data_IF_340371326272
#
_entry.id   IF_340371326272
#
_cell.length_a   1.000
_cell.length_b   1.000
_cell.length_c   1.000
_cell.angle_alpha   90.00
_cell.angle_beta   90.00
_cell.angle_gamma   90.00
#
_symmetry.space_group_name_H-M   'P 1'
#
loop_
_entity.id
_entity.type
_entity.pdbx_description
1 polymer ?
#
# COMPACT_ATOMS: atom_id res chain seq x y z
N UNK A 1 -5.95 -29.17 8.78
CA UNK A 1 -5.66 -29.19 7.59
C UNK A 1 -7.06 -27.98 6.70
N UNK A 2 -8.34 -28.63 6.48
CA UNK A 2 -9.07 -28.28 5.93
C UNK A 2 -9.85 -26.32 6.29
N UNK A 3 -8.78 -26.23 7.42
CA UNK A 3 -9.12 -24.69 7.55
C UNK A 3 -8.41 -24.17 7.67
N UNK A 4 -7.06 -24.13 6.79
CA UNK A 4 -6.09 -23.55 6.41
C UNK A 4 -6.21 -23.36 4.91
N UNK A 5 -6.43 -24.42 4.31
CA UNK A 5 -7.03 -24.32 2.81
C UNK A 5 -8.02 -23.57 2.69
N UNK A 6 -9.22 -23.90 2.97
CA UNK A 6 -9.91 -22.75 3.30
C UNK A 6 -10.13 -21.15 3.61
N UNK A 7 -9.42 -20.97 4.75
CA UNK A 7 -8.90 -19.33 4.96
C UNK A 7 -7.50 -18.94 3.54
N UNK A 8 -7.11 -19.73 3.13
CA UNK A 8 -6.10 -19.36 2.20
C UNK A 8 -6.86 -19.32 0.64
N UNK A 9 -8.04 -20.11 0.15
CA UNK A 9 -8.77 -19.93 -0.69
C UNK A 9 -9.41 -18.53 -1.13
N UNK A 10 -9.82 -18.46 0.57
CA UNK A 10 -10.77 -17.04 1.00
C UNK A 10 -10.02 -15.69 0.74
N UNK A 11 -8.50 -15.74 1.00
CA UNK A 11 -7.26 -14.69 0.91
C UNK A 11 -6.97 -14.48 -0.12
N UNK A 12 -7.16 -15.46 -1.31
CA UNK A 12 -6.80 -15.19 -2.82
C UNK A 12 -8.04 -15.27 -3.72
N UNK A 13 -9.33 -15.04 -3.25
CA UNK A 13 -10.28 -14.26 -3.79
C UNK A 13 -10.74 -12.95 -3.44
N UNK A 14 -10.19 -11.98 -3.54
CA UNK A 14 -10.18 -10.66 -2.89
C UNK A 14 -11.02 -10.14 -4.02
N UNK A 15 -11.82 -9.46 -3.55
CA UNK A 15 -13.01 -8.79 -4.95
C UNK A 15 -12.23 -7.86 -5.65
N UNK A 16 -12.18 -7.98 -7.51
CA UNK A 16 -11.87 -7.35 -8.04
C UNK A 16 -12.29 -5.97 -8.21
N UNK A 17 -11.44 -4.92 -8.72
CA UNK A 17 -12.33 -3.18 -8.92
C UNK A 17 -13.30 -3.00 -9.59
N UNK A 18 -14.44 -2.44 -8.78
CA UNK A 18 -15.78 -2.44 -9.53
C UNK A 18 -16.23 -0.81 -8.92
N UNK A 19 -17.43 -0.26 -9.69
CA UNK A 19 -18.28 0.69 -9.83
C UNK A 19 -19.28 0.75 -10.69
N UNK A 20 -20.64 1.37 -9.47
CA UNK A 20 -21.52 1.28 -10.54
C UNK A 20 -22.10 3.07 -10.17
N UNK A 21 -22.29 3.75 -11.74
CA UNK A 21 -23.11 5.06 -11.38
C UNK A 21 -23.86 5.38 -11.93
N UNK A 22 -25.02 6.40 -11.06
CA UNK A 22 -26.21 6.91 -11.41
C UNK A 22 -26.28 8.53 -11.06
N UNK A 23 -27.20 9.15 -11.57
CA UNK A 23 -27.74 10.54 -11.21
C UNK A 23 -28.76 10.10 -10.22
N UNK A 24 -28.64 10.98 -8.97
CA UNK A 24 -30.02 11.16 -8.19
C UNK A 24 -31.45 11.90 -9.18
N UNK A 25 -32.12 12.04 -8.42
CA UNK A 25 -33.22 13.61 -8.57
C UNK A 25 -33.60 14.66 -8.57
N UNK A 26 -31.67 14.58 -7.70
CA UNK A 26 -31.28 16.25 -7.36
C UNK A 26 -29.62 16.02 -8.14
N UNK A 27 -30.06 15.78 -9.28
CA UNK A 27 -29.00 15.92 -10.28
C UNK A 27 -27.71 15.57 -9.58
N UNK A 28 -27.60 14.90 -8.63
CA UNK A 28 -26.05 14.12 -8.19
C UNK A 28 -25.48 13.03 -8.47
N UNK A 29 -24.17 13.23 -8.83
CA UNK A 29 -24.13 11.94 -9.22
C UNK A 29 -23.60 10.73 -8.03
N UNK A 30 -24.21 9.58 -8.11
CA UNK A 30 -24.20 8.69 -6.98
C UNK A 30 -23.15 7.54 -7.86
N UNK A 31 -22.03 7.07 -6.57
CA UNK A 31 -20.88 6.45 -7.21
C UNK A 31 -20.80 5.11 -6.64
N UNK A 32 -21.12 4.13 -6.21
CA UNK A 32 -20.97 2.74 -5.60
C UNK A 32 -19.77 2.29 -5.72
N UNK A 33 -18.78 2.38 -5.06
CA UNK A 33 -17.41 1.69 -5.18
C UNK A 33 -17.11 0.71 -3.99
N UNK A 34 -16.19 0.08 -4.65
CA UNK A 34 -15.64 -1.01 -3.61
C UNK A 34 -14.32 -0.56 -3.43
N UNK A 35 -14.00 0.65 -2.56
CA UNK A 35 -13.74 1.26 -2.08
C UNK A 35 -12.70 1.08 -0.34
N UNK A 36 -11.67 1.86 -0.95
CA UNK A 36 -11.25 1.79 0.94
C UNK A 36 -11.60 3.69 1.44
N UNK A 37 -11.64 4.65 0.49
CA UNK A 37 -11.61 5.85 1.01
C UNK A 37 -12.18 6.80 0.73
N UNK A 38 -14.00 6.40 0.36
CA UNK A 38 -14.72 6.81 -0.09
C UNK A 38 -14.78 8.64 -0.30
N UNK A 39 -13.99 9.84 0.98
CA UNK A 39 -14.02 10.92 0.85
C UNK A 39 -12.61 10.92 -0.20
N UNK A 40 -11.66 10.76 -0.01
CA UNK A 40 -10.74 10.71 -1.52
C UNK A 40 -11.64 10.54 -2.82
N UNK A 41 -11.94 9.43 -2.78
CA UNK A 41 -12.64 9.70 -3.92
C UNK A 41 -13.62 10.35 -4.90
N UNK A 42 -14.31 10.87 -3.77
CA UNK A 42 -15.78 11.82 -3.94
C UNK A 42 -14.67 13.27 -4.18
N UNK A 43 -13.73 13.68 -3.71
CA UNK A 43 -12.62 14.77 -3.41
C UNK A 43 -11.98 14.76 -5.18
N UNK A 44 -11.61 13.29 -5.65
CA UNK A 44 -10.73 13.62 -6.75
C UNK A 44 -11.66 13.68 -8.38
N UNK A 45 -13.29 12.82 -7.65
CA UNK A 45 -13.90 12.54 -9.22
C UNK A 45 -14.25 13.88 -8.97
N UNK A 46 -14.95 15.29 -7.67
CA UNK A 46 -15.26 16.25 -8.24
C UNK A 46 -14.12 17.29 -9.01
N UNK A 47 -12.82 16.73 -8.67
CA UNK A 47 -12.01 17.63 -9.40
C UNK A 47 -12.15 17.23 -11.16
N UNK A 48 -12.12 15.76 -10.98
CA UNK A 48 -11.59 15.47 -12.39
C UNK A 48 -13.01 15.44 -13.73
N UNK A 49 -14.07 15.70 -12.47
CA UNK A 49 -15.34 16.19 -13.43
C UNK A 49 -15.62 17.75 -13.22
N UNK A 50 -15.00 18.70 -12.88
CA UNK A 50 -15.21 20.08 -12.43
C UNK A 50 -16.41 20.47 -12.24
N UNK A 51 -16.73 19.50 -11.04
CA UNK A 51 -18.08 20.15 -10.77
C UNK A 51 -17.93 20.10 -8.74
N UNK A 52 -18.76 20.73 -8.31
CA UNK A 52 -18.93 21.29 -6.65
C UNK A 52 -18.96 19.52 -5.94
N UNK A 53 -18.05 19.90 -5.15
CA UNK A 53 -18.22 18.47 -4.12
C UNK A 53 -19.79 18.02 -3.68
N UNK A 54 -20.43 19.04 -3.47
CA UNK A 54 -21.62 18.22 -2.94
C UNK A 54 -22.40 18.07 -4.19
N UNK A 55 -22.80 17.98 -5.56
CA UNK A 55 -22.65 17.37 -6.39
C UNK A 55 -22.25 15.38 -6.53
N UNK A 56 -21.49 15.15 -5.69
CA UNK A 56 -21.11 14.02 -5.41
C UNK A 56 -21.04 13.30 -4.37
N UNK A 57 -21.64 11.97 -4.64
CA UNK A 57 -21.63 11.06 -3.53
C UNK A 57 -21.35 9.73 -3.45
N UNK A 58 -20.33 9.74 -3.05
CA UNK A 58 -19.60 8.33 -2.74
C UNK A 58 -20.09 6.94 -1.66
N UNK A 59 -20.84 6.22 -2.07
CA UNK A 59 -21.59 4.63 -1.10
C UNK A 59 -20.25 3.54 -1.23
N UNK A 60 -19.58 3.58 -0.12
CA UNK A 60 -18.92 2.70 0.16
C UNK A 60 -19.93 1.44 0.12
N UNK A 61 -20.33 0.08 -0.45
CA UNK A 61 -21.05 -0.96 -0.01
C UNK A 61 -19.68 -2.11 1.02
N UNK A 62 -20.16 -3.17 1.70
CA UNK A 62 -19.74 -4.18 1.93
C UNK A 62 -18.27 -4.04 0.67
N UNK A 63 -17.15 -4.86 0.99
CA UNK A 63 -16.41 -4.74 0.33
C UNK A 63 -15.25 -6.72 0.35
N UNK A 64 -15.12 -7.23 -0.42
CA UNK A 64 -14.65 -7.96 -0.69
C UNK A 64 -12.65 -8.25 -0.42
N UNK A 65 -12.05 -7.66 0.89
CA UNK A 65 -10.95 -7.31 1.03
C UNK A 65 -10.81 -6.04 -0.06
N UNK A 66 -9.34 -5.31 0.72
CA UNK A 66 -8.93 -4.29 0.08
C UNK A 66 -7.01 -3.89 -0.24
N UNK A 67 -6.62 -4.21 0.83
CA UNK A 67 -5.08 -4.65 1.43
C UNK A 67 -4.39 -3.54 0.89
N UNK A 68 -5.34 -2.20 0.89
CA UNK A 68 -4.13 -1.71 0.71
C UNK A 68 -4.89 -0.70 -1.06
N UNK A 69 -4.93 -2.18 -1.55
CA UNK A 69 -5.07 -1.79 -3.40
C UNK A 69 -6.40 -0.67 -3.67
N UNK A 70 -7.20 -0.67 -3.01
CA UNK A 70 -8.14 -0.01 -2.96
C UNK A 70 -8.11 1.60 -2.45
N UNK A 71 -6.77 1.79 -1.93
CA UNK A 71 -6.79 3.40 -1.22
C UNK A 71 -6.35 3.90 -2.79
N UNK A 72 -6.61 3.91 -3.85
CA UNK A 72 -6.63 4.71 -4.98
C UNK A 72 -7.54 4.72 -5.78
N UNK A 73 -7.90 5.80 -6.36
CA UNK A 73 -9.33 6.04 -7.65
C UNK A 73 -8.55 4.85 -9.01
N UNK A 74 -9.43 4.25 -9.23
CA UNK A 74 -9.02 3.11 -10.72
C UNK A 74 -9.82 2.82 -11.25
N UNK A 75 -10.65 2.83 -10.93
CA UNK A 75 -12.16 2.68 -11.76
C UNK A 75 -13.31 3.27 -12.11
N UNK A 76 -13.39 4.89 -11.11
CA UNK A 76 -14.72 5.26 -10.88
C UNK A 76 -14.64 6.60 -11.70
N UNK A 77 -13.60 6.59 -12.30
CA UNK A 77 -13.77 8.00 -13.27
C UNK A 77 -14.48 7.29 -14.84
N UNK A 78 -14.24 6.21 -14.53
CA UNK A 78 -14.55 5.84 -16.79
C UNK A 78 -16.59 5.97 -16.33
N UNK A 79 -16.89 5.35 -15.41
CA UNK A 79 -18.40 4.89 -15.54
C UNK A 79 -19.08 6.47 -15.12
N UNK A 80 -18.77 6.98 -14.28
CA UNK A 80 -18.92 8.64 -13.68
C UNK A 80 -18.94 9.49 -15.07
N UNK A 81 -17.78 9.52 -15.90
CA UNK A 81 -17.93 10.06 -17.10
C UNK A 81 -19.01 9.82 -18.13
N UNK A 82 -19.49 8.33 -18.16
CA UNK A 82 -20.42 8.19 -18.66
C UNK A 82 -21.48 8.74 -18.24
N UNK A 83 -22.02 8.45 -17.03
CA UNK A 83 -23.16 8.72 -16.07
C UNK A 83 -23.61 10.35 -16.66
N UNK A 84 -22.50 11.20 -16.79
CA UNK A 84 -22.33 12.91 -16.55
C UNK A 84 -22.65 13.22 -18.24
N UNK A 85 -22.32 12.33 -19.36
CA UNK A 85 -22.15 12.49 -20.21
C UNK A 85 -23.82 11.43 -21.35
N UNK A 86 -24.34 10.70 -20.45
CA UNK A 86 -25.51 10.14 -21.20
C UNK A 86 -26.95 10.50 -20.31
N UNK A 87 -27.20 10.75 -18.65
CA UNK A 87 -27.43 10.59 -18.02
C UNK A 87 -28.25 9.24 -17.38
N UNK A 88 -27.48 8.12 -17.86
CA UNK A 88 -27.65 6.83 -17.54
C UNK A 88 -26.93 6.49 -16.83
N UNK A 89 -26.99 5.15 -16.12
CA UNK A 89 -26.60 4.46 -15.19
C UNK A 89 -25.57 3.66 -16.13
N UNK A 90 -24.27 3.66 -15.55
CA UNK A 90 -23.55 2.84 -16.23
C UNK A 90 -22.67 2.48 -14.87
N UNK A 91 -22.51 0.78 -15.46
CA UNK A 91 -21.03 0.13 -13.96
C UNK A 91 -19.96 -0.30 -14.95
N UNK A 92 -19.01 -0.56 -14.37
CA UNK A 92 -17.56 -0.88 -14.35
C UNK A 92 -17.23 -2.54 -13.67
N UNK A 93 -17.04 -3.41 -14.14
CA UNK A 93 -16.41 -4.30 -13.31
C UNK A 93 -15.30 -5.00 -14.01
N UNK A 94 -13.99 -5.16 -12.99
CA UNK A 94 -12.85 -5.76 -13.89
C UNK A 94 -12.54 -7.07 -13.27
N UNK A 95 -12.07 -7.55 -14.59
CA UNK A 95 -11.61 -8.94 -14.55
C UNK A 95 -10.23 -9.17 -13.07
N UNK A 96 -10.32 -10.21 -13.08
CA UNK A 96 -8.25 -10.69 -12.41
C UNK A 96 -7.60 -10.16 -12.99
N UNK A 97 -7.00 -10.18 -14.04
CA UNK A 97 -6.45 -9.74 -15.55
C UNK A 97 -6.35 -7.99 -14.72
N UNK A 98 -7.21 -7.66 -15.70
CA UNK A 98 -7.19 -5.94 -15.45
C UNK A 98 -6.95 -5.50 -14.42
N UNK A 99 -7.52 -6.06 -13.13
CA UNK A 99 -7.48 -5.55 -11.83
C UNK A 99 -5.92 -5.91 -11.47
N UNK A 100 -5.00 -6.63 -11.80
CA UNK A 100 -3.40 -6.52 -11.83
C UNK A 100 -2.79 -5.32 -12.48
N UNK A 101 -3.26 -5.50 -13.83
CA UNK A 101 -2.37 -4.62 -14.82
C UNK A 101 -2.90 -2.99 -14.21
N UNK A 102 -4.31 -2.62 -13.83
CA UNK A 102 -4.87 -1.49 -13.31
C UNK A 102 -4.76 -1.01 -12.11
N UNK A 103 -4.30 -1.78 -11.64
CA UNK A 103 -3.37 -1.23 -10.05
C UNK A 103 -2.29 -0.97 -9.99
N UNK A 104 -2.21 0.04 -8.60
CA UNK A 104 -1.02 0.27 -7.88
C UNK A 104 -0.65 -0.49 -7.50
N UNK A 105 0.83 -0.79 -7.68
CA UNK A 105 1.69 -1.92 -7.31
C UNK A 105 2.49 -1.59 -6.28
N UNK A 106 2.99 -2.49 -4.97
CA UNK A 106 3.99 -2.40 -4.24
C UNK A 106 5.07 -1.66 -4.70
N UNK A 107 5.90 -0.62 -4.17
CA UNK A 107 6.86 -0.37 -4.30
C UNK A 107 8.00 -0.81 -4.12
N UNK A 108 8.32 -0.44 -5.14
CA UNK A 108 10.23 -1.17 -5.60
C UNK A 108 11.14 -0.71 -4.47
N UNK A 109 11.84 -1.35 -3.85
CA UNK A 109 12.92 -0.73 -2.78
C UNK A 109 14.26 -1.33 -2.89
N UNK A 110 14.94 -0.44 -2.97
CA UNK A 110 16.28 -0.70 -2.67
C UNK A 110 16.98 -1.05 -1.00
N UNK A 111 16.93 -1.54 -0.43
CA UNK A 111 17.26 -1.02 1.32
C UNK A 111 18.90 -1.43 1.67
N UNK A 112 19.47 -0.83 2.56
CA UNK A 112 20.82 -0.89 3.32
C UNK A 112 20.51 -0.64 4.48
N UNK A 113 21.41 -1.84 4.93
CA UNK A 113 20.91 -1.50 6.19
C UNK A 113 22.79 -1.61 6.77
N UNK A 114 23.06 -1.53 7.71
CA UNK A 114 24.05 -1.30 8.35
C UNK A 114 23.75 -1.58 10.16
N UNK A 115 24.43 -2.43 10.87
CA UNK A 115 24.61 -2.73 12.67
C UNK A 115 25.65 -2.98 12.55
N UNK A 116 25.56 -2.27 13.86
CA UNK A 116 26.44 -2.21 14.81
C UNK A 116 26.40 -2.92 16.40
N UNK A 117 27.22 -4.01 16.40
CA UNK A 117 27.07 -4.79 17.41
C UNK A 117 28.31 -4.97 18.54
N UNK A 118 28.19 -5.22 19.58
CA UNK A 118 28.95 -5.87 20.91
C UNK A 118 28.88 -6.95 20.41
N UNK A 119 30.49 -7.94 20.79
CA UNK A 119 30.74 -9.34 21.05
C UNK A 119 29.55 -10.00 21.62
N UNK A 120 29.16 -9.95 22.71
CA UNK A 120 27.99 -9.90 23.34
C UNK A 120 26.39 -10.42 22.61
N UNK A 121 26.20 -9.78 21.07
CA UNK A 121 25.17 -9.44 20.51
C UNK A 121 24.69 -8.87 20.79
N UNK A 122 24.68 -7.46 21.80
CA UNK A 122 23.96 -6.27 21.87
C UNK A 122 24.12 -5.23 20.78
N UNK A 123 23.20 -5.21 20.27
CA UNK A 123 23.15 -4.11 19.00
C UNK A 123 23.17 -3.05 19.46
N UNK A 124 23.73 -2.19 19.13
CA UNK A 124 24.79 -0.45 19.74
C UNK A 124 24.14 0.77 18.62
N UNK A 125 24.18 0.27 17.40
CA UNK A 125 23.52 0.94 16.20
C UNK A 125 22.92 0.16 14.95
N UNK A 126 22.04 1.32 14.62
CA UNK A 126 21.14 0.96 13.27
C UNK A 126 21.35 2.43 12.31
N UNK A 127 22.27 1.91 11.22
CA UNK A 127 21.90 2.96 10.00
C UNK A 127 21.13 2.18 8.91
N UNK A 128 19.81 2.73 8.52
CA UNK A 128 19.47 2.03 7.52
C UNK A 128 18.55 3.81 6.68
N UNK A 129 19.23 3.05 5.12
CA UNK A 129 18.66 3.68 3.91
C UNK A 129 18.06 2.79 3.14
N UNK A 130 16.92 3.92 2.46
CA UNK A 130 15.95 3.41 1.68
C UNK A 130 15.77 3.93 0.05
N UNK A 131 15.91 3.63 -0.97
CA UNK A 131 15.84 4.49 -2.24
C UNK A 131 14.44 3.84 -2.75
N UNK A 132 13.52 4.26 -2.67
CA UNK A 132 12.19 3.74 -3.38
C UNK A 132 11.97 4.43 -4.99
N UNK A 133 11.57 3.67 -5.78
CA UNK A 133 10.76 3.89 -7.24
C UNK A 133 9.70 3.83 -6.52
N UNK A 134 8.49 5.13 -6.71
CA UNK A 134 7.56 5.42 -6.68
C UNK A 134 6.67 5.49 -7.93
N UNK A 135 7.15 5.25 -9.33
CA UNK A 135 6.46 5.42 -10.66
C UNK A 135 6.44 6.44 -11.03
N UNK A 136 5.35 6.96 -12.04
CA UNK A 136 5.24 8.04 -12.97
C UNK A 136 4.48 9.36 -11.92
N UNK A 137 3.66 8.88 -10.65
CA UNK A 137 2.70 9.80 -10.26
C UNK A 137 2.55 9.92 -8.98
N UNK A 138 3.92 9.19 -7.88
CA UNK A 138 4.21 9.41 -6.52
C UNK A 138 3.43 9.48 -5.33
N UNK A 139 2.33 8.60 -5.96
CA UNK A 139 0.60 8.27 -4.99
C UNK A 139 1.16 8.26 -3.74
N UNK A 140 1.94 7.42 -3.08
CA UNK A 140 1.75 6.79 -1.87
C UNK A 140 3.62 6.65 -1.23
N UNK A 141 4.49 7.51 -1.90
CA UNK A 141 5.78 7.21 -2.33
C UNK A 141 6.55 7.74 -0.61
N UNK A 142 6.50 8.70 -0.60
CA UNK A 142 6.82 9.21 0.63
C UNK A 142 6.70 8.55 2.15
N UNK A 143 5.30 8.39 2.24
CA UNK A 143 4.85 7.86 3.35
C UNK A 143 5.09 6.18 3.61
N UNK A 144 4.77 5.69 2.26
CA UNK A 144 5.65 3.96 2.25
C UNK A 144 6.80 4.06 2.60
N UNK A 145 7.69 5.04 2.27
CA UNK A 145 9.31 4.93 2.27
C UNK A 145 9.07 5.14 3.82
N UNK A 146 8.62 6.17 4.61
CA UNK A 146 8.95 6.86 5.45
C UNK A 146 8.90 5.29 6.78
N UNK A 147 7.46 4.90 6.61
CA UNK A 147 7.28 3.87 7.48
C UNK A 147 8.33 2.07 6.99
N UNK A 148 8.99 1.88 5.98
CA UNK A 148 9.61 1.10 6.15
C UNK A 148 10.86 1.28 7.17
N UNK A 149 11.18 2.22 7.40
CA UNK A 149 12.17 3.01 8.99
C UNK A 149 11.30 2.91 10.00
N UNK A 150 10.52 3.70 10.20
CA UNK A 150 9.64 3.84 11.37
C UNK A 150 8.76 2.50 11.85
N UNK A 151 8.84 1.44 11.16
CA UNK A 151 8.42 0.34 11.64
C UNK A 151 9.20 -0.71 11.65
N UNK A 152 10.32 -1.00 11.53
CA UNK A 152 11.52 -1.59 11.45
C UNK A 152 12.57 -1.40 12.59
N UNK A 153 12.97 0.04 12.74
CA UNK A 153 14.06 0.69 13.56
C UNK A 153 13.60 0.09 14.82
N UNK A 154 12.29 0.18 15.57
CA UNK A 154 11.68 0.30 16.70
C UNK A 154 11.75 -1.55 17.03
N UNK A 155 12.19 -2.47 16.49
CA UNK A 155 11.99 -3.92 16.92
C UNK A 155 13.05 -4.24 17.73
N UNK A 156 14.31 -3.66 17.58
CA UNK A 156 15.16 -3.68 18.04
C UNK A 156 15.71 -2.20 19.01
N UNK A 157 16.39 -2.68 20.08
CA UNK A 157 16.44 -1.33 21.20
C UNK A 157 18.10 -1.25 20.81
N UNK A 158 18.45 0.19 20.44
CA UNK A 158 19.46 0.58 20.32
C UNK A 158 20.10 1.97 20.52
N UNK A 159 21.00 2.11 20.96
CA UNK A 159 21.75 3.28 21.77
C UNK A 159 21.71 4.75 20.32
N UNK A 160 21.59 4.22 19.07
CA UNK A 160 22.02 5.53 18.20
C UNK A 160 21.09 4.60 16.46
N UNK A 161 20.50 5.20 16.34
CA UNK A 161 19.96 5.06 14.56
C UNK A 161 19.69 6.11 13.82
N UNK A 162 20.00 5.91 12.44
CA UNK A 162 20.05 6.78 11.47
C UNK A 162 19.28 6.08 10.52
N UNK A 163 17.87 6.69 10.29
CA UNK A 163 17.41 6.86 8.79
C UNK A 163 17.26 7.68 7.93
N UNK A 164 17.42 6.98 6.68
CA UNK A 164 17.46 8.39 5.43
C UNK A 164 16.84 7.41 4.14
N UNK A 165 15.65 7.70 3.37
CA UNK A 165 15.47 7.49 2.65
C UNK A 165 15.30 8.75 1.30
N UNK A 166 14.97 7.86 0.15
CA UNK A 166 14.89 8.97 -1.45
C UNK A 166 14.23 8.21 -2.37
N UNK A 167 13.15 9.21 -2.49
CA UNK A 167 11.75 8.66 -3.52
C UNK A 167 12.06 9.08 -4.67
N UNK A 168 11.57 8.28 -5.92
CA UNK A 168 12.63 8.32 -7.11
C UNK A 168 11.08 8.52 -8.10
N UNK A 169 11.19 9.35 -9.11
CA UNK A 169 10.04 9.20 -10.06
C UNK A 169 10.77 8.32 -11.16
N UNK A 170 10.05 7.32 -11.87
CA UNK A 170 10.19 6.75 -13.30
C UNK A 170 9.47 6.79 -13.72
N UNK A 171 9.34 5.91 -15.45
CA UNK A 171 8.56 5.87 -16.20
C UNK A 171 7.35 4.76 -16.05
N UNK A 172 7.68 3.88 -14.94
CA UNK A 172 7.21 3.12 -14.60
C UNK A 172 5.40 3.16 -13.56
N UNK A 173 4.58 2.26 -13.58
CA UNK A 173 3.59 2.22 -13.34
C UNK A 173 3.38 3.36 -11.87
N UNK A 174 2.46 4.17 -11.29
CA UNK A 174 2.91 4.42 -10.22
C UNK A 174 2.01 3.28 -9.06
N UNK A 175 3.13 3.55 -8.48
CA UNK A 175 3.51 2.87 -6.94
C UNK A 175 2.50 3.21 -6.27
N UNK A 176 1.44 2.23 -5.11
CA UNK A 176 0.66 2.46 -4.40
C UNK A 176 0.52 1.86 -2.76
N UNK A 177 -0.55 1.84 -2.27
CA UNK A 177 -0.56 0.73 -0.89
C UNK A 177 -0.96 0.03 -1.44
N UNK A 178 -0.07 -0.96 -0.67
CA UNK A 178 -0.36 -2.70 -0.75
C UNK A 178 0.21 -2.93 1.17
N UNK A 179 -0.48 -4.14 1.48
CA UNK A 179 -0.15 -4.79 2.67
C UNK A 179 1.41 -4.81 2.83
N UNK A 180 1.20 -3.96 4.18
CA UNK A 180 2.07 -3.58 5.01
C UNK A 180 3.20 -2.30 4.44
N UNK A 181 2.53 -1.85 3.65
CA UNK A 181 2.95 -0.11 3.62
C UNK A 181 4.34 -0.10 3.45
N UNK A 182 5.45 -0.24 3.42
CA UNK A 182 6.28 -0.02 3.42
C UNK A 182 6.77 -1.08 4.69
N UNK A 183 6.45 -1.03 5.58
CA UNK A 183 6.91 -2.07 7.09
C UNK A 183 8.15 -3.17 5.71
N UNK A 184 6.79 -4.34 5.40
CA UNK A 184 7.48 -5.34 5.17
C UNK A 184 8.94 -5.37 4.23
N UNK A 185 9.09 -4.39 3.91
CA UNK A 185 10.62 -4.21 2.97
C UNK A 185 11.74 -4.08 4.17
N UNK A 186 11.17 -3.00 4.83
CA UNK A 186 11.80 -2.35 6.15
C UNK A 186 12.58 -3.73 6.78
N UNK A 187 11.70 -4.58 7.59
CA UNK A 187 11.31 -5.34 8.53
C UNK A 187 12.14 -6.41 7.82
N UNK A 188 11.58 -6.86 6.52
CA UNK A 188 12.85 -8.29 5.77
C UNK A 188 14.04 -7.73 5.70
N UNK A 189 14.66 -6.20 5.29
CA UNK A 189 15.78 -6.06 5.57
C UNK A 189 16.73 -5.98 6.81
N UNK A 190 16.24 -5.47 7.65
CA UNK A 190 16.24 -5.31 8.86
C UNK A 190 16.49 -6.63 9.55
N UNK A 191 15.34 -7.37 9.82
CA UNK A 191 15.85 -9.10 9.90
C UNK A 191 16.42 -9.64 9.43
N UNK A 192 16.97 -9.60 8.13
CA UNK A 192 18.10 -10.49 7.28
C UNK A 192 19.40 -10.34 7.58
N UNK A 193 19.56 -9.05 7.73
CA UNK A 193 20.89 -8.42 8.49
C UNK A 193 21.25 -8.59 9.87
N UNK A 194 20.05 -8.41 11.17
CA UNK A 194 20.44 -9.71 12.39
C UNK A 194 20.80 -10.91 11.90
N UNK A 195 20.20 -11.73 11.51
CA UNK A 195 20.59 -12.92 10.87
C UNK A 195 21.80 -13.51 10.39
N UNK A 196 22.30 -11.81 9.60
CA UNK A 196 23.97 -11.81 9.23
C UNK A 196 24.90 -11.67 10.45
N UNK A 197 24.46 -10.78 11.24
CA UNK A 197 25.23 -10.73 12.49
C UNK A 197 25.47 -12.03 13.34
N UNK A 198 24.13 -12.65 14.09
CA UNK A 198 24.03 -13.55 14.68
C UNK A 198 25.24 -14.57 13.99
N UNK A 199 24.90 -15.00 12.61
CA UNK A 199 26.13 -15.99 11.97
C UNK A 199 27.34 -15.43 12.03
N UNK A 200 27.79 -14.20 11.94
CA UNK A 200 28.66 -13.74 11.87
C UNK A 200 29.78 -13.75 13.16
N UNK A 201 29.14 -13.37 14.29
CA UNK A 201 29.13 -13.90 15.96
C UNK A 201 29.33 -15.35 16.63
N UNK A 202 28.75 -16.04 15.69
CA UNK A 202 28.95 -17.51 16.05
C UNK A 202 27.22 -18.21 17.07
N UNK A 203 26.45 -17.20 17.13
CA UNK A 203 25.43 -17.08 17.82
C UNK A 203 24.00 -17.94 17.68
N UNK A 204 23.18 -18.49 17.62
CA UNK A 204 21.66 -18.63 17.22
C UNK A 204 20.93 -17.44 17.16
N UNK A 205 20.51 -17.44 15.98
CA UNK A 205 19.59 -16.09 15.59
C UNK A 205 18.66 -16.14 17.05
N UNK A 206 17.87 -17.07 17.13
CA UNK A 206 16.91 -17.02 18.38
C UNK A 206 17.18 -16.35 19.39
N UNK A 207 18.88 -16.96 20.19
CA UNK A 207 19.61 -16.46 20.99
C UNK A 207 19.37 -14.73 20.96
N UNK A 208 19.81 -14.76 19.68
CA UNK A 208 20.31 -13.22 19.29
C UNK A 208 19.09 -12.13 19.56
N UNK A 209 18.28 -12.65 18.67
CA UNK A 209 16.69 -11.52 19.07
C UNK A 209 16.22 -11.80 21.02
N UNK A 210 16.52 -12.89 21.47
CA UNK A 210 15.47 -12.77 22.54
C UNK A 210 16.53 -12.05 23.89
N UNK A 211 17.90 -11.73 23.59
CA UNK A 211 18.52 -10.51 24.02
C UNK A 211 18.38 -9.44 24.12
N UNK A 212 17.53 -8.75 22.97
CA UNK A 212 17.21 -7.31 22.50
C UNK A 212 15.43 -6.57 22.93
#
# INVERSE_FOLDING_TARGET
>A
CISSAASDVYKRQMETFRTATYLDTYGRINILSSTQIPFHVRRILANALDIPKSKVRVIKPRIGGGFGAKQTVVAEVYPAIVTMKTGKPAKIIYTREESLIASSPRHEMEVTVKLGAMKDGTIRALDLYTLSNTGAFGEHGPTTVGLSGHKSIPMYQTKAFRFQYDVVYTNHMSAGAYRGYGATQGIFAVESMVNRLADKLGMDPLETVSYT
#
